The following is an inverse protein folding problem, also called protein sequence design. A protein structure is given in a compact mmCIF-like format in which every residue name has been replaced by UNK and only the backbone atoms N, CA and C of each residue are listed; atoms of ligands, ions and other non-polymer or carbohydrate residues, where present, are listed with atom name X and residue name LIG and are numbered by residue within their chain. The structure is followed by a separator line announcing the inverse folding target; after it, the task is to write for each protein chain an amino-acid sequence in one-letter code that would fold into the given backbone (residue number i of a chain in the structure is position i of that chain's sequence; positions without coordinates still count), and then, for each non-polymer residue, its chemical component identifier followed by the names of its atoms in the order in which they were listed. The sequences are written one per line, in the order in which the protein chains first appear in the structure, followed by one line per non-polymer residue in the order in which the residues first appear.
data_IF_600791410102
#
_entry.id   IF_600791410102
#
_cell.length_a   1.000
_cell.length_b   1.000
_cell.length_c   1.000
_cell.angle_alpha   90.00
_cell.angle_beta   90.00
_cell.angle_gamma   90.00
#
_symmetry.space_group_name_H-M   'P 1'
#
loop_
_entity.id
_entity.type
_entity.pdbx_description
1 polymer ?
#
# COMPACT_ATOMS: atom_id res chain seq x y z
N UNK A 1 0.33 21.59 8.99
CA UNK A 1 -0.46 19.95 9.29
C UNK A 1 -0.52 20.36 10.77
N UNK A 2 -1.48 19.10 11.34
CA UNK A 2 -1.59 19.08 12.52
C UNK A 2 -0.82 17.93 13.48
N UNK A 3 -0.96 18.42 14.92
CA UNK A 3 0.30 17.24 15.50
C UNK A 3 0.15 15.88 15.35
N UNK A 4 -0.85 15.43 14.77
CA UNK A 4 -1.33 14.15 14.60
C UNK A 4 -0.76 13.84 13.36
N UNK A 5 -0.55 14.38 12.32
CA UNK A 5 -0.20 14.25 10.54
C UNK A 5 1.60 13.79 11.22
N UNK A 6 2.21 14.40 12.21
CA UNK A 6 3.50 14.24 12.59
C UNK A 6 3.98 13.33 13.73
N UNK A 7 3.38 12.76 14.16
CA UNK A 7 3.32 11.94 15.07
C UNK A 7 2.56 11.05 15.22
N UNK A 8 2.82 9.68 14.51
CA UNK A 8 2.04 8.71 14.43
C UNK A 8 2.47 7.34 15.30
N UNK A 9 1.57 6.37 15.44
CA UNK A 9 2.90 4.71 15.83
C UNK A 9 3.54 4.60 14.60
N UNK A 10 3.94 4.74 13.51
CA UNK A 10 4.84 4.34 12.57
C UNK A 10 6.65 5.06 12.82
N UNK A 11 6.07 6.59 13.59
CA UNK A 11 6.95 7.28 13.18
C UNK A 11 6.92 8.81 13.55
N UNK A 12 8.02 9.76 13.52
CA UNK A 12 7.91 11.20 13.84
C UNK A 12 8.05 11.93 12.53
N UNK A 13 7.22 11.74 11.57
CA UNK A 13 7.30 12.41 10.14
C UNK A 13 6.01 12.56 10.27
N UNK A 14 5.76 13.65 8.79
CA UNK A 14 4.47 14.04 8.19
C UNK A 14 4.04 12.46 7.03
N UNK A 15 2.53 12.19 7.28
CA UNK A 15 2.28 11.29 6.63
C UNK A 15 0.72 11.99 5.83
N UNK A 16 0.49 11.93 4.47
CA UNK A 16 -0.86 11.66 4.14
C UNK A 16 -0.90 10.43 3.29
N UNK A 17 -2.20 9.96 3.27
CA UNK A 17 -2.74 9.40 2.58
C UNK A 17 -3.60 9.56 1.34
N UNK A 18 -4.03 9.02 0.62
CA UNK A 18 -4.90 9.39 -0.38
C UNK A 18 -5.28 7.88 -0.93
N UNK A 19 -6.95 7.92 -2.11
CA UNK A 19 -7.31 6.66 -2.22
C UNK A 19 -8.42 6.68 -2.09
N UNK A 20 -9.17 4.77 -2.51
CA UNK A 20 -10.32 4.78 -1.96
C UNK A 20 -10.04 3.61 -0.75
N UNK A 21 -10.58 3.96 0.36
CA UNK A 21 -9.94 2.78 1.51
C UNK A 21 -11.41 2.59 2.25
N UNK A 22 -11.45 1.35 2.96
CA UNK A 22 -12.06 1.27 3.59
C UNK A 22 -11.65 0.41 5.37
N UNK A 23 -12.24 0.68 6.20
CA UNK A 23 -11.54 0.00 7.60
C UNK A 23 -11.70 1.49 8.30
N UNK A 24 -11.29 0.80 10.11
CA UNK A 24 -11.20 1.84 10.97
C UNK A 24 -12.01 2.62 10.76
N UNK A 25 -13.36 2.00 10.89
CA UNK A 25 -14.46 2.63 11.86
C UNK A 25 -15.78 3.10 10.20
N UNK A 26 -14.92 2.98 9.00
CA UNK A 26 -15.95 3.28 8.28
C UNK A 26 -16.73 2.94 7.69
N UNK A 27 -17.84 2.92 7.75
CA UNK A 27 -19.41 2.11 7.06
C UNK A 27 -19.55 2.15 6.05
N UNK A 28 -19.32 2.96 4.89
CA UNK A 28 -18.52 2.22 3.36
C UNK A 28 -17.37 2.62 2.79
N UNK A 29 -16.92 1.62 2.00
CA UNK A 29 -15.71 2.24 1.28
C UNK A 29 -16.32 4.37 0.53
N UNK A 30 -14.71 4.73 0.19
CA UNK A 30 -15.27 5.77 -0.24
C UNK A 30 -13.73 6.59 0.25
N UNK A 31 -13.28 7.49 -0.86
CA UNK A 31 -12.43 8.37 -0.59
C UNK A 31 -11.74 8.83 0.73
N UNK A 32 -10.44 8.69 0.87
CA UNK A 32 -10.07 9.48 1.94
C UNK A 32 -10.11 10.90 1.90
N UNK A 33 -10.87 11.42 2.89
CA UNK A 33 -10.97 13.00 2.79
C UNK A 33 -9.96 13.81 3.10
N UNK A 34 -9.91 14.99 2.35
CA UNK A 34 -9.13 15.84 2.71
C UNK A 34 -9.22 17.30 2.62
N UNK A 35 -8.94 18.52 3.64
CA UNK A 35 -9.18 19.79 3.47
C UNK A 35 -8.86 19.97 1.90
N UNK A 36 -9.11 21.25 1.61
CA UNK A 36 -9.77 21.62 0.21
C UNK A 36 -8.04 21.86 -0.42
N UNK A 37 -7.19 22.78 0.68
CA UNK A 37 -5.45 22.68 0.24
C UNK A 37 -5.01 21.68 0.06
N UNK A 38 -5.37 20.29 1.21
CA UNK A 38 -4.35 19.32 1.15
C UNK A 38 -4.79 18.29 -0.30
N UNK A 39 -6.33 18.89 -1.13
CA UNK A 39 -6.63 18.17 -1.94
C UNK A 39 -6.00 18.53 -2.56
N UNK A 40 -5.47 19.57 -3.35
CA UNK A 40 -5.23 20.50 -4.41
C UNK A 40 -4.01 19.92 -4.53
N UNK A 41 -3.11 19.97 -3.19
CA UNK A 41 -1.67 19.59 -3.05
C UNK A 41 -1.31 18.17 -3.55
N UNK A 42 -2.29 17.21 -3.57
CA UNK A 42 -1.95 15.92 -3.41
C UNK A 42 -2.77 15.61 -4.86
N UNK A 43 -3.42 16.33 -5.49
CA UNK A 43 -4.13 16.52 -7.15
C UNK A 43 -2.98 17.00 -7.48
N UNK A 44 -1.71 17.96 -7.60
CA UNK A 44 -0.83 18.26 -8.09
C UNK A 44 0.35 17.52 -8.00
N UNK A 45 0.62 16.86 -6.55
CA UNK A 45 1.55 15.93 -6.80
C UNK A 45 1.05 14.57 -7.68
N UNK A 46 -0.22 14.48 -7.61
CA UNK A 46 -0.58 12.39 -8.23
C UNK A 46 -0.66 13.02 -9.86
N UNK A 47 -0.74 14.48 -10.25
CA UNK A 47 -0.67 14.93 -11.15
C UNK A 47 0.97 14.94 -12.39
N UNK A 48 1.59 15.09 -11.57
CA UNK A 48 2.97 15.22 -11.81
C UNK A 48 3.58 13.81 -12.50
N UNK A 49 4.58 14.49 -13.52
CA UNK A 49 4.81 13.07 -14.48
C UNK A 49 5.94 12.12 -13.96
N UNK A 50 7.18 13.08 -12.87
CA UNK A 50 7.85 11.93 -12.04
C UNK A 50 6.88 11.06 -11.37
N UNK A 51 5.72 11.56 -10.23
CA UNK A 51 4.74 10.63 -9.59
C UNK A 51 3.85 9.61 -10.36
N UNK A 52 4.08 9.96 -11.71
CA UNK A 52 3.30 9.10 -12.56
C UNK A 52 4.17 7.85 -12.67
N UNK A 53 5.50 8.29 -13.01
CA UNK A 53 6.37 7.30 -13.59
C UNK A 53 6.70 6.37 -12.40
N UNK A 54 6.68 6.96 -11.05
CA UNK A 54 7.10 6.11 -9.97
C UNK A 54 5.97 5.10 -9.70
N UNK A 55 4.72 5.51 -9.60
CA UNK A 55 3.82 5.11 -9.23
C UNK A 55 3.33 3.51 -10.22
N UNK A 56 3.44 3.88 -11.40
CA UNK A 56 3.12 3.26 -12.38
C UNK A 56 4.66 1.87 -12.75
N UNK A 57 5.73 2.34 -12.62
CA UNK A 57 6.73 1.41 -12.04
C UNK A 57 6.76 0.51 -10.47
N UNK A 58 5.86 0.80 -9.95
CA UNK A 58 5.80 0.36 -8.44
C UNK A 58 4.22 -0.96 -9.42
N UNK A 59 3.32 -0.12 -9.94
CA UNK A 59 2.60 -1.04 -10.59
C UNK A 59 2.67 -2.26 -11.28
N UNK A 60 3.40 -1.74 -12.49
CA UNK A 60 4.19 -2.59 -13.32
C UNK A 60 4.86 -3.83 -12.78
N UNK A 61 5.78 -3.86 -12.03
CA UNK A 61 6.53 -4.56 -11.28
C UNK A 61 5.74 -5.19 -10.32
N UNK A 62 4.42 -5.09 -9.49
CA UNK A 62 3.37 -5.66 -8.81
C UNK A 62 2.84 -6.55 -10.22
N UNK A 63 1.98 -6.11 -11.06
CA UNK A 63 2.17 -6.90 -12.39
C UNK A 63 2.36 -7.91 -13.10
N UNK A 64 4.08 -7.83 -13.15
CA UNK A 64 5.10 -8.29 -13.68
C UNK A 64 5.12 -9.93 -12.49
N UNK A 65 5.33 -9.53 -11.38
CA UNK A 65 6.30 -10.37 -10.60
C UNK A 65 5.01 -11.49 -9.57
N UNK A 66 3.81 -10.68 -9.78
CA UNK A 66 2.59 -11.28 -8.55
C UNK A 66 1.26 -11.13 -9.56
N UNK A 67 1.09 -11.41 -11.22
CA UNK A 67 0.43 -11.20 -11.96
C UNK A 67 -1.38 -11.50 -11.29
N UNK A 68 -1.34 -12.66 -11.13
CA UNK A 68 -2.55 -13.11 -10.17
C UNK A 68 -3.53 -12.42 -9.17
N UNK A 69 -2.08 -12.12 -8.23
CA UNK A 69 -2.39 -11.14 -7.49
C UNK A 69 -2.30 -9.62 -7.78
N UNK A 70 -1.99 -9.00 -8.51
CA UNK A 70 -2.56 -7.71 -8.87
C UNK A 70 -4.36 -7.76 -10.09
N UNK A 71 -3.98 -8.64 -11.23
CA UNK A 71 -6.03 -8.79 -11.44
C UNK A 71 -6.51 -9.05 -9.93
N UNK A 72 -6.40 -9.71 -9.11
CA UNK A 72 -6.96 -9.83 -7.69
C UNK A 72 -7.71 -8.41 -7.32
N UNK A 73 -6.22 -7.26 -7.03
CA UNK A 73 -6.52 -5.88 -6.97
C UNK A 73 -6.85 -5.12 -8.01
N UNK A 74 -6.67 -5.32 -9.03
CA UNK A 74 -7.42 -4.51 -10.06
C UNK A 74 -8.66 -4.88 -10.35
N UNK A 75 -9.37 -6.01 -10.37
CA UNK A 75 -10.80 -6.08 -11.12
C UNK A 75 -11.64 -5.68 -9.30
N UNK A 76 -10.98 -5.94 -8.66
CA UNK A 76 -11.92 -5.57 -7.45
C UNK A 76 -11.70 -4.23 -7.38
N UNK A 77 -11.14 -3.47 -7.91
CA UNK A 77 -10.94 -1.87 -7.81
C UNK A 77 -11.70 -1.43 -8.89
N UNK A 78 -12.16 -1.89 -9.81
CA UNK A 78 -12.72 -2.06 -10.87
C UNK A 78 -14.36 -2.22 -10.71
N UNK A 79 -14.55 -3.21 -9.77
CA UNK A 79 -15.84 -3.83 -9.58
C UNK A 79 -16.04 -2.66 -8.68
N UNK A 80 -15.37 -1.75 -7.64
CA UNK A 80 -15.62 -1.09 -6.51
C UNK A 80 -16.34 0.64 -7.36
N UNK A 81 -15.18 1.36 -8.66
CA UNK A 81 -15.58 2.15 -8.85
C UNK A 81 -16.49 1.98 -10.28
N UNK A 82 -16.99 1.22 -11.15
CA UNK A 82 -18.07 0.27 -10.83
C UNK A 82 -19.56 0.81 -10.94
N UNK A 83 -19.19 0.49 -9.34
CA UNK A 83 -20.57 0.75 -8.41
C UNK A 83 -20.27 2.07 -8.10
N UNK A 84 -19.77 2.58 -7.52
CA UNK A 84 -20.07 4.16 -6.95
C UNK A 84 -18.90 4.58 -7.89
N UNK A 85 -19.18 5.76 -9.06
CA UNK A 85 -18.52 6.39 -9.92
C UNK A 85 -17.90 7.48 -9.19
N UNK A 86 -18.10 7.84 -7.49
CA UNK A 86 -17.82 9.14 -6.69
C UNK A 86 -15.89 8.72 -6.19
N UNK A 87 -15.91 7.64 -6.72
CA UNK A 87 -14.76 6.68 -5.92
C UNK A 87 -13.62 6.69 -7.39
N UNK A 88 -12.20 7.09 -6.89
CA UNK A 88 -10.96 8.09 -7.77
C UNK A 88 -9.76 6.63 -7.24
N UNK A 89 -9.71 6.06 -8.05
CA UNK A 89 -8.01 6.14 -8.15
C UNK A 89 -7.18 6.62 -8.17
N UNK A 90 -6.09 7.15 -7.51
CA UNK A 90 -5.38 8.08 -7.56
C UNK A 90 -3.84 7.97 -8.57
N UNK A 91 -4.29 7.10 -9.57
CA UNK A 91 -3.41 6.62 -10.85
C UNK A 91 -4.24 5.79 -11.47
N UNK A 92 -4.05 6.39 -12.51
CA UNK A 92 -5.33 5.47 -13.62
C UNK A 92 -4.43 4.05 -14.23
N UNK A 93 -5.30 2.88 -14.08
CA UNK A 93 -4.89 1.80 -14.27
C UNK A 93 -3.91 1.20 -13.22
N UNK A 94 -4.00 1.77 -11.95
CA UNK A 94 -2.74 1.55 -11.37
C UNK A 94 -3.98 0.40 -10.08
N UNK A 95 -3.68 -0.45 -9.91
CA UNK A 95 -4.38 -2.03 -8.93
C UNK A 95 -4.57 -1.30 -7.20
N UNK A 96 -3.04 -0.31 -7.15
CA UNK A 96 -3.45 0.12 -5.64
C UNK A 96 -4.38 0.66 -5.13
N UNK A 97 -5.26 0.47 -4.53
CA UNK A 97 -6.25 1.45 -4.01
C UNK A 97 -6.19 2.80 -3.07
N UNK A 98 -5.02 2.69 -2.54
CA UNK A 98 -3.98 4.03 -1.68
C UNK A 98 -2.60 3.90 -2.24
N UNK A 99 -2.35 5.52 -1.81
CA UNK A 99 -1.19 5.72 -1.86
C UNK A 99 -0.72 6.59 -0.28
N UNK A 100 0.31 6.47 0.19
CA UNK A 100 0.66 7.23 1.43
C UNK A 100 2.06 7.90 1.01
N UNK A 101 2.33 9.18 0.83
CA UNK A 101 3.40 9.94 1.33
C UNK A 101 3.84 10.45 2.36
N UNK A 102 5.01 9.68 2.86
CA UNK A 102 5.69 9.66 3.87
C UNK A 102 6.67 11.19 3.64
N UNK A 103 6.16 12.18 4.36
CA UNK A 103 6.90 13.20 3.70
C UNK A 103 8.16 13.74 4.93
N UNK A 104 9.24 14.01 4.98
CA UNK A 104 10.43 14.37 5.41
C UNK A 104 10.31 15.29 6.19
N UNK A 105 11.32 15.86 7.06
CA UNK A 105 12.92 15.54 6.76
C UNK A 105 12.89 14.13 6.40
N UNK A 106 13.00 13.03 7.40
CA UNK A 106 13.53 12.25 7.82
C UNK A 106 12.19 11.22 8.20
N UNK A 107 12.12 10.80 7.16
CA UNK A 107 10.90 9.39 7.16
C UNK A 107 11.59 8.08 7.29
N UNK A 108 11.55 7.85 8.82
CA UNK A 108 12.01 6.53 9.64
C UNK A 108 11.03 6.12 10.16
N UNK A 109 10.88 5.15 9.79
CA UNK A 109 9.17 4.22 10.10
C UNK A 109 9.90 3.39 11.28
N UNK A 110 9.66 3.05 12.45
CA UNK A 110 9.80 2.53 13.78
C UNK A 110 8.66 1.49 13.07
N UNK A 111 8.92 0.05 13.82
CA UNK A 111 8.94 -1.41 13.77
C UNK A 111 7.04 -1.34 13.85
N UNK A 112 7.06 -2.23 12.60
CA UNK A 112 5.30 -2.03 12.38
C UNK A 112 5.23 -3.62 11.38
N UNK A 113 3.81 -3.51 11.41
CA UNK A 113 2.77 -4.16 10.20
C UNK A 113 2.03 -3.39 10.27
N UNK A 114 1.72 -3.24 8.85
CA UNK A 114 0.17 -2.49 8.16
C UNK A 114 -0.81 -3.91 8.28
N UNK A 115 -0.94 -4.02 9.49
CA UNK A 115 -2.03 -4.93 10.17
C UNK A 115 -3.57 -5.13 8.84
N UNK A 116 -3.88 -3.85 8.27
CA UNK A 116 -5.18 -3.57 8.16
C UNK A 116 -5.12 -3.74 6.50
N UNK A 117 -3.94 -3.74 5.79
CA UNK A 117 -3.30 -4.02 4.35
C UNK A 117 -4.28 -5.49 4.38
N UNK A 118 -4.33 -6.07 2.68
CA UNK A 118 -4.53 -7.42 2.64
C UNK A 118 -3.51 -8.34 2.97
N UNK A 119 -4.10 -8.98 3.90
CA UNK A 119 -2.63 -10.36 4.34
C UNK A 119 -1.78 -11.11 3.76
N UNK A 120 -2.56 -11.12 2.68
CA UNK A 120 -1.63 -11.99 1.56
C UNK A 120 -1.15 -10.79 0.27
N UNK A 121 -1.61 -9.88 0.33
CA UNK A 121 -1.27 -8.39 -0.37
C UNK A 121 0.02 -8.01 -0.68
N UNK A 122 0.55 -7.39 -1.53
CA UNK A 122 1.36 -6.78 -1.77
C UNK A 122 1.35 -5.07 -1.43
N UNK A 123 2.71 -4.70 -0.48
CA UNK A 123 2.47 -3.24 -0.69
C UNK A 123 4.00 -2.52 -1.33
N UNK A 124 3.87 -1.46 -3.00
CA UNK A 124 4.78 -1.14 -3.04
C UNK A 124 5.44 0.19 -2.06
N UNK A 125 6.41 0.31 -1.85
CA UNK A 125 7.41 1.17 -1.24
C UNK A 125 8.17 1.36 -2.15
N UNK A 126 8.06 2.66 -2.51
CA UNK A 126 9.65 3.74 -3.14
C UNK A 126 10.44 4.40 -2.21
N UNK A 127 11.62 4.29 -1.87
CA UNK A 127 12.58 5.36 -1.34
C UNK A 127 12.75 6.36 -2.20
N UNK A 128 12.55 7.63 -1.88
CA UNK A 128 12.93 9.11 -2.32
C UNK A 128 13.69 9.80 -1.11
N UNK A 129 14.41 11.11 -1.76
CA UNK A 129 14.84 12.06 -1.35
C UNK A 129 16.65 11.84 -1.33
N UNK A 130 17.45 12.42 -0.93
CA UNK A 130 18.62 12.60 -0.85
C UNK A 130 19.53 11.99 0.39
N UNK A 131 19.87 10.74 0.61
CA UNK A 131 20.85 10.09 1.56
C UNK A 131 21.63 8.98 0.97
N UNK A 132 22.44 9.10 2.20
CA UNK A 132 23.86 7.55 1.81
C UNK A 132 23.40 6.29 1.79
N UNK A 133 22.24 5.43 1.03
CA UNK A 133 22.17 4.30 1.23
C UNK A 133 22.94 3.34 1.94
N UNK A 134 24.43 3.48 1.74
CA UNK A 134 25.21 2.67 2.32
C UNK A 134 25.61 3.05 3.62
N UNK A 135 25.04 4.02 4.76
CA UNK A 135 25.26 4.71 5.96
C UNK A 135 23.87 4.30 6.74
N UNK A 136 22.88 4.39 6.09
CA UNK A 136 21.45 4.56 6.54
C UNK A 136 20.19 4.61 5.69
N UNK A 137 19.10 4.76 6.46
CA UNK A 137 17.71 4.16 5.10
C UNK A 137 17.32 2.78 5.05
N UNK A 138 18.34 1.91 5.42
CA UNK A 138 18.23 0.76 5.21
C UNK A 138 16.75 0.40 5.97
N UNK A 139 15.85 -0.28 4.45
CA UNK A 139 14.62 -1.40 4.99
C UNK A 139 15.14 -2.52 6.10
N UNK A 140 14.78 -2.95 7.20
CA UNK A 140 15.29 -3.62 7.71
C UNK A 140 13.26 -4.48 7.71
N UNK A 141 13.51 -6.28 7.61
CA UNK A 141 12.12 -6.71 7.61
C UNK A 141 12.96 -7.90 8.49
N UNK A 142 12.54 -7.40 10.13
CA UNK A 142 13.18 -8.40 11.11
C UNK A 142 12.41 -9.62 11.04
N UNK A 143 11.01 -10.44 10.57
CA UNK A 143 10.91 -11.70 10.61
C UNK A 143 11.80 -12.70 9.59
N UNK A 144 12.31 -12.17 8.69
CA UNK A 144 13.65 -12.22 7.46
C UNK A 144 14.75 -12.01 7.98
N UNK A 145 15.25 -11.25 9.42
CA UNK A 145 16.97 -11.00 9.55
C UNK A 145 17.12 -10.61 8.68
N UNK A 146 16.35 -9.81 7.69
CA UNK A 146 17.21 -9.11 6.68
C UNK A 146 17.11 -7.57 6.76
N UNK A 147 18.26 -7.20 6.37
CA UNK A 147 19.12 -5.55 6.16
C UNK A 147 19.41 -5.18 4.56
N UNK A 148 18.74 -4.49 4.19
CA UNK A 148 18.36 -4.31 2.92
C UNK A 148 18.80 -2.37 2.63
N UNK A 149 20.19 -2.85 1.61
CA UNK A 149 20.14 -1.25 1.06
C UNK A 149 18.87 -0.41 0.34
N UNK A 150 18.16 0.42 0.40
CA UNK A 150 17.32 0.50 0.37
C UNK A 150 17.52 2.31 -0.97
N UNK A 151 18.39 2.61 -1.46
CA UNK A 151 18.46 3.95 -2.47
C UNK A 151 17.67 4.32 -2.48
N UNK A 152 17.59 5.59 -2.89
CA UNK A 152 16.45 6.88 -3.34
C UNK A 152 16.41 6.26 -4.85
N UNK A 153 14.91 6.12 -5.53
CA UNK A 153 14.60 5.71 -6.34
C UNK A 153 14.12 4.08 -6.77
N UNK A 154 14.61 3.62 -5.55
CA UNK A 154 14.46 1.78 -5.52
C UNK A 154 12.89 1.80 -4.88
N UNK A 155 12.16 0.17 -5.74
CA UNK A 155 11.04 0.31 -4.93
C UNK A 155 11.19 -1.37 -4.59
N UNK A 156 10.63 -1.36 -3.67
CA UNK A 156 10.43 -2.88 -3.22
C UNK A 156 9.04 -3.50 -3.11
N UNK A 157 8.53 -4.58 -3.04
CA UNK A 157 7.23 -5.30 -3.24
C UNK A 157 7.01 -6.10 -1.87
N UNK A 158 6.21 -5.73 -0.44
CA UNK A 158 6.87 -6.54 0.26
C UNK A 158 4.61 -7.21 1.04
N UNK A 159 5.03 -8.16 1.71
CA UNK A 159 3.42 -8.50 2.24
C UNK A 159 3.76 -7.72 3.25
N UNK A 160 3.53 -6.69 3.96
CA UNK A 160 3.86 -5.36 4.77
C UNK A 160 2.12 -5.78 5.94
N UNK A 161 1.54 -6.34 5.40
CA UNK A 161 0.40 -6.56 6.60
C UNK A 161 1.15 -7.43 7.57
N UNK A 162 1.93 -8.45 7.15
CA UNK A 162 2.34 -9.36 7.86
C UNK A 162 3.89 -9.75 8.39
N UNK A 163 4.66 -8.91 7.17
CA UNK A 163 6.18 -8.74 7.92
C UNK A 163 6.52 -8.01 8.91
N UNK A 164 6.96 -7.66 10.02
CA UNK A 164 7.65 -6.54 10.44
C UNK A 164 8.75 -5.67 9.80
N UNK A 165 8.47 -4.55 9.53
CA UNK A 165 9.56 -3.93 8.99
C UNK A 165 9.91 -2.61 9.68
N UNK A 166 11.05 -1.30 9.27
CA UNK A 166 11.18 -0.23 10.15
C UNK A 166 12.54 -0.20 8.93
N UNK A 167 12.55 1.16 8.97
CA UNK A 167 13.92 1.95 8.70
C UNK A 167 14.85 2.06 9.31
N UNK A 168 16.05 1.88 9.24
CA UNK A 168 17.38 2.43 10.05
C UNK A 168 17.30 4.09 9.90
N UNK A 169 17.84 4.48 11.14
CA UNK A 169 17.63 6.37 10.97
C UNK A 169 18.67 6.80 10.21
N UNK A 170 18.91 7.74 9.40
CA UNK A 170 20.28 8.64 8.73
C UNK A 170 20.87 8.71 9.84
N UNK A 171 22.31 8.74 8.78
CA UNK A 171 23.80 9.31 9.68
C UNK A 171 23.77 10.94 9.93
N UNK A 172 23.23 11.73 8.99
CA UNK A 172 23.72 12.99 8.91
C UNK A 172 21.58 13.84 9.23
N UNK A 173 22.38 14.75 10.13
CA UNK A 173 20.64 15.53 9.66
C UNK A 173 20.22 16.59 8.76
N UNK A 174 20.95 16.55 8.21
CA UNK A 174 21.09 17.22 6.53
C UNK A 174 20.80 16.14 5.07
N UNK A 175 20.47 15.24 5.64
CA UNK A 175 20.50 14.02 4.90
C UNK A 175 18.66 14.07 4.88
N UNK A 176 17.60 13.87 3.69
CA UNK A 176 16.42 13.59 3.32
C UNK A 176 16.08 12.46 2.65
N UNK A 177 14.68 11.63 4.05
CA UNK A 177 14.21 10.88 3.38
C UNK A 177 12.84 11.00 3.28
N UNK A 178 12.02 10.30 1.91
CA UNK A 178 10.69 10.35 1.82
C UNK A 178 10.34 8.88 1.16
N UNK A 179 9.09 8.70 1.28
CA UNK A 179 8.63 7.82 0.51
C UNK A 179 7.26 7.68 -0.09
N UNK A 180 7.37 7.09 -1.02
CA UNK A 180 5.77 6.68 -1.71
C UNK A 180 5.35 5.00 -1.29
N UNK A 181 4.29 4.79 -0.58
CA UNK A 181 3.62 3.62 -0.06
C UNK A 181 2.45 3.78 -1.08
N UNK A 182 2.00 2.61 -1.97
CA UNK A 182 1.34 2.20 -2.50
C UNK A 182 0.13 0.71 -1.91
N UNK A 183 -0.79 0.53 -1.73
CA UNK A 183 -0.95 -0.36 -0.94
C UNK A 183 -3.25 -0.58 -0.98
N UNK A 184 -3.15 -1.09 -0.87
CA UNK A 184 -4.79 -1.73 -0.64
C UNK A 184 -5.39 -2.49 0.79
N UNK A 185 -6.09 -2.13 1.01
CA UNK A 185 -6.90 -2.28 2.53
C UNK A 185 -7.61 -3.76 2.31
N UNK A 186 -7.15 -4.69 3.10
CA UNK A 186 -8.02 -5.72 3.04
C UNK A 186 -9.30 -5.41 3.38
N UNK A 187 -9.84 -4.93 4.39
CA UNK A 187 -11.60 -4.24 4.09
C UNK A 187 -12.08 -3.71 2.66
N UNK A 188 -11.39 -3.60 1.73
CA UNK A 188 -11.95 -3.21 0.36
C UNK A 188 -12.41 -4.63 -0.39
N UNK A 189 -11.76 -5.80 -0.26
CA UNK A 189 -11.82 -6.94 -0.68
C UNK A 189 -12.84 -8.01 0.23
N UNK A 190 -12.84 -7.41 1.57
CA UNK A 190 -14.01 -8.01 2.39
C UNK A 190 -15.21 -7.47 1.83
N UNK A 191 -15.41 -5.91 1.72
CA UNK A 191 -16.27 -5.05 1.26
C UNK A 191 -17.15 -6.07 0.04
N UNK A 192 -16.47 -6.21 -0.75
CA UNK A 192 -16.48 -6.98 -2.33
C UNK A 192 -17.01 -7.96 -2.05
N UNK A 193 -16.23 -8.94 -1.02
CA UNK A 193 -17.18 -10.53 -0.96
C UNK A 193 -18.34 -10.20 -0.20
N UNK A 194 -18.39 -9.63 0.84
CA UNK A 194 -19.78 -9.66 1.80
C UNK A 194 -20.92 -8.58 0.52
N UNK A 195 -20.97 -9.00 -0.57
CA UNK A 195 -21.69 -7.94 -1.90
C UNK A 195 -21.74 -6.50 -1.53
N UNK A 196 -21.02 -5.42 -1.21
CA UNK A 196 -20.33 -4.04 -0.98
C UNK A 196 -21.56 -4.11 0.43
N UNK A 197 -21.80 -4.58 1.53
CA UNK A 197 -22.26 -4.22 2.34
C UNK A 197 -20.66 -4.58 3.68
N UNK A 198 -21.26 -3.86 4.99
CA UNK A 198 -20.13 -4.21 6.01
C UNK A 198 -20.55 -5.64 6.65
N UNK A 199 -19.81 -6.42 7.01
CA UNK A 199 -19.79 -7.47 7.71
C UNK A 199 -20.84 -8.00 8.16
N UNK A 200 -20.66 -6.70 9.13
CA UNK A 200 -21.92 -6.60 10.51
C UNK A 200 -23.72 -7.25 9.39
N UNK A 201 -23.84 -6.06 8.54
CA UNK A 201 -25.04 -6.51 7.79
C UNK A 201 -24.78 -7.30 7.05
N UNK A 202 -23.82 -7.74 5.97
CA UNK A 202 -24.22 -9.23 5.51
C UNK A 202 -24.64 -10.41 6.64
N UNK A 203 -23.94 -10.25 7.91
CA UNK A 203 -24.37 -11.48 8.25
C UNK A 203 -25.88 -11.69 9.47
N UNK A 204 -25.95 -10.41 9.39
CA UNK A 204 -27.38 -10.12 10.25
C UNK A 204 -28.39 -10.36 9.01
N UNK A 205 -28.21 -10.44 7.72
CA UNK A 205 -28.81 -10.94 6.64
C UNK A 205 -28.74 -12.44 6.37
N UNK A 206 -28.49 -12.79 7.39
CA UNK A 206 -28.07 -14.76 7.30
C UNK A 206 -26.81 -14.82 6.40
N UNK A 207 -25.95 -13.49 5.68
CA UNK A 207 -24.90 -13.75 4.97
C UNK A 207 -23.98 -15.31 5.82
N UNK A 208 -23.41 -16.53 4.34
CA UNK A 208 -22.46 -17.03 4.86
C UNK A 208 -21.26 -16.72 4.47
N UNK A 209 -19.92 -16.84 4.38
CA UNK A 209 -18.82 -16.76 3.36
C UNK A 209 -18.77 -18.08 2.69
N UNK A 210 -18.53 -17.77 1.23
CA UNK A 210 -18.68 -19.23 0.71
C UNK A 210 -17.10 -20.18 1.27
N UNK A 211 -16.02 -19.65 1.63
CA UNK A 211 -14.98 -19.87 1.53
C UNK A 211 -14.77 -19.74 3.40
N UNK A 212 -14.06 -20.26 4.21
CA UNK A 212 -13.41 -20.37 5.66
C UNK A 212 -12.06 -18.91 5.34
N UNK A 213 -12.28 -18.83 6.29
CA UNK A 213 -10.19 -17.87 6.84
C UNK A 213 -9.45 -18.77 6.30
N UNK A 214 -9.48 -19.94 6.46
CA UNK A 214 -8.34 -20.68 6.77
C UNK A 214 -8.41 -20.94 4.55
N UNK A 215 -9.49 -21.39 3.86
CA UNK A 215 -9.57 -21.53 2.50
C UNK A 215 -9.00 -20.31 2.16
N UNK A 216 -9.54 -18.83 2.44
CA UNK A 216 -9.34 -17.73 2.05
C UNK A 216 -7.90 -17.35 1.44
N UNK A 217 -7.23 -17.82 2.91
CA UNK A 217 -5.76 -17.82 2.99
C UNK A 217 -4.96 -18.61 2.17
N UNK A 218 -5.57 -19.78 1.95
CA UNK A 218 -4.47 -20.84 1.00
C UNK A 218 -5.06 -20.28 -0.79
N UNK A 219 -6.14 -19.69 -1.09
CA UNK A 219 -6.03 -18.72 -2.00
C UNK A 219 -5.73 -17.81 -1.92
N UNK A 220 -5.35 -16.82 -1.44
CA UNK A 220 -4.45 -15.56 -1.35
C UNK A 220 -3.11 -15.97 -1.92
N UNK A 221 -2.32 -17.05 -0.88
CA UNK A 221 -1.17 -17.28 -0.92
C UNK A 221 -0.85 -18.11 -2.37
N UNK A 222 -1.47 -18.85 -2.95
CA UNK A 222 -1.25 -19.54 -4.59
C UNK A 222 -1.53 -18.72 -5.15
N UNK A 223 -2.33 -17.09 -4.98
CA UNK A 223 -2.11 -15.94 -6.04
C UNK A 223 -0.63 -15.36 -6.10
N UNK A 224 0.07 -15.92 -5.00
CA UNK A 224 1.73 -15.26 -5.03
C UNK A 224 2.56 -16.03 -6.08
N UNK A 225 3.49 -15.08 -6.79
CA UNK A 225 4.05 -16.06 -8.04
C UNK A 225 5.33 -16.81 -7.38
N UNK A 226 5.53 -18.14 -7.89
CA UNK A 226 6.72 -19.15 -7.74
C UNK A 226 8.01 -18.83 -8.20
N UNK A 227 8.84 -18.36 -7.69
CA UNK A 227 10.56 -18.03 -8.55
C UNK A 227 10.35 -18.95 -10.12
N UNK A 228 10.30 -20.21 -9.57
CA UNK A 228 10.55 -20.83 -11.01
C UNK A 228 9.69 -21.01 -12.02
N UNK A 229 8.34 -20.55 -11.90
CA UNK A 229 7.32 -20.17 -13.08
C UNK A 229 7.30 -18.76 -13.39
N UNK A 230 8.15 -17.90 -12.63
CA UNK A 230 8.69 -16.55 -13.31
C UNK A 230 10.15 -16.60 -14.17
N UNK A 231 10.97 -17.79 -13.68
CA UNK A 231 11.81 -17.66 -14.71
C UNK A 231 11.41 -18.66 -15.93
N UNK A 232 10.49 -19.52 -16.03
CA UNK A 232 10.25 -20.23 -16.81
C UNK A 232 9.48 -19.24 -18.01
N UNK A 233 8.77 -18.29 -17.72
CA UNK A 233 8.10 -17.16 -18.55
C UNK A 233 8.92 -16.35 -19.38
N UNK A 234 10.21 -15.95 -18.62
CA UNK A 234 10.82 -15.47 -19.47
C UNK A 234 11.32 -15.99 -21.14
N UNK A 235 11.40 -15.06 -21.54
CA UNK A 235 11.56 -15.70 -23.11
C UNK A 235 13.35 -15.76 -23.08
#
# INVERSE_FOLDING_TARGET
MSKSHVQHRRGNFAAVASGISFGGGQQRVGNLAHSPYNAAILDAVKQSTAMRRIANFANNSFRLFFSKLHHFYDATLDALCSRDPSLQRNFTGNAFACATWNLGPQAISYVHTDHLNLPWGMCAITALGDFDPTRGGHLILWDLHLIIEFPPGTTILIPSAILRHSNAPLVSPNEHRYALIQYSAGGLFRWAECGHQTQKQFRSAGGVYAQTGRQRWKRGVGMLGIWDELKASRP
#
